data_IF_082517551926
#
_entry.id   IF_082517551926
#
_cell.length_a   1.000
_cell.length_b   1.000
_cell.length_c   1.000
_cell.angle_alpha   90.00
_cell.angle_beta   90.00
_cell.angle_gamma   90.00
#
_symmetry.space_group_name_H-M   'P 1'
#
loop_
_entity.id
_entity.type
_entity.pdbx_description
1 polymer ?
#
# COMPACT_ATOMS: atom_id res chain seq x y z
N UNK A 1 18.14 -3.40 -20.83
CA UNK A 1 17.44 -2.93 -19.81
C UNK A 1 16.46 -1.78 -19.94
N UNK A 2 15.31 -1.86 -19.64
CA UNK A 2 14.50 -0.53 -19.64
C UNK A 2 14.90 0.78 -19.14
N UNK A 3 15.76 0.72 -17.50
CA UNK A 3 15.92 1.48 -16.95
C UNK A 3 17.81 1.78 -17.88
N UNK A 4 18.19 1.40 -18.88
CA UNK A 4 19.28 1.96 -20.11
C UNK A 4 18.98 3.01 -20.76
N UNK A 5 17.48 3.51 -21.13
CA UNK A 5 17.04 5.06 -21.30
C UNK A 5 17.44 5.96 -20.63
N UNK A 6 17.54 5.90 -19.02
CA UNK A 6 17.98 6.95 -18.21
C UNK A 6 19.16 6.96 -18.09
N UNK A 7 20.17 5.81 -17.99
CA UNK A 7 21.44 5.44 -17.68
C UNK A 7 22.83 5.81 -18.59
N UNK A 8 22.51 5.15 -19.86
CA UNK A 8 23.24 4.63 -20.90
C UNK A 8 23.24 5.79 -22.33
N UNK A 9 24.75 5.93 -22.65
CA UNK A 9 24.88 7.05 -23.16
C UNK A 9 25.70 8.24 -23.12
N UNK A 10 26.28 8.71 -23.53
CA UNK A 10 26.38 10.22 -23.51
C UNK A 10 25.64 11.49 -23.06
N UNK A 11 24.26 11.16 -24.21
CA UNK A 11 23.43 12.38 -23.48
C UNK A 11 22.78 11.89 -21.81
N UNK A 12 22.96 11.00 -21.49
CA UNK A 12 22.19 10.29 -20.93
C UNK A 12 23.54 11.27 -19.13
N UNK A 13 24.68 11.77 -19.46
CA UNK A 13 25.30 11.93 -18.12
C UNK A 13 24.56 12.86 -17.36
N UNK A 14 23.59 13.89 -17.76
CA UNK A 14 22.83 15.12 -16.45
C UNK A 14 22.19 13.83 -15.86
N UNK A 15 21.60 12.38 -16.27
CA UNK A 15 20.65 11.97 -15.48
C UNK A 15 21.88 11.31 -14.82
N UNK A 16 22.71 10.89 -15.20
CA UNK A 16 23.34 9.91 -14.42
C UNK A 16 24.09 10.93 -13.49
N UNK A 17 24.87 11.81 -13.35
CA UNK A 17 24.95 12.94 -12.07
C UNK A 17 23.93 12.99 -10.82
N UNK A 18 22.24 12.68 -11.05
CA UNK A 18 21.33 13.14 -10.22
C UNK A 18 21.17 11.28 -9.14
N UNK A 19 21.55 10.26 -9.91
CA UNK A 19 21.87 9.05 -9.82
C UNK A 19 22.91 8.94 -9.24
N UNK A 20 24.16 9.36 -9.24
CA UNK A 20 24.99 9.36 -8.50
C UNK A 20 24.94 10.54 -6.93
N UNK A 21 24.34 11.36 -7.24
CA UNK A 21 23.69 11.94 -6.04
C UNK A 21 22.92 11.53 -4.98
N UNK A 22 22.11 10.48 -5.72
CA UNK A 22 21.03 9.51 -4.95
C UNK A 22 22.28 8.26 -4.28
N UNK A 23 23.77 8.62 -4.46
CA UNK A 23 24.36 7.56 -3.86
C UNK A 23 24.77 6.22 -4.44
N UNK A 24 23.87 6.28 -5.97
CA UNK A 24 24.46 4.72 -7.03
C UNK A 24 25.91 4.80 -7.27
N UNK A 25 26.56 3.42 -7.10
CA UNK A 25 27.66 3.57 -7.77
C UNK A 25 27.52 3.45 -8.97
N UNK A 26 28.56 3.04 -9.89
CA UNK A 26 29.28 2.39 -11.01
C UNK A 26 28.43 1.06 -11.23
N UNK A 27 28.85 0.52 -10.68
CA UNK A 27 28.50 -0.89 -10.76
C UNK A 27 26.51 -1.33 -10.41
N UNK A 28 26.09 -0.22 -9.22
CA UNK A 28 24.57 -0.26 -9.65
C UNK A 28 24.25 -0.15 -10.38
N UNK A 29 24.74 1.11 -11.31
CA UNK A 29 24.16 1.67 -12.42
C UNK A 29 24.09 0.95 -13.33
N UNK A 30 24.62 -0.90 -13.63
CA UNK A 30 25.00 -1.66 -14.63
C UNK A 30 24.00 -2.92 -14.24
N UNK A 31 23.87 -2.49 -13.47
CA UNK A 31 22.21 -3.87 -12.77
C UNK A 31 21.08 -3.60 -13.00
N UNK A 32 20.01 -4.11 -12.90
CA UNK A 32 18.58 -3.81 -13.37
C UNK A 32 17.88 -2.80 -12.08
N UNK A 33 17.24 -2.12 -12.58
CA UNK A 33 16.66 -0.98 -11.56
C UNK A 33 15.19 -1.39 -11.24
N UNK A 34 15.02 -2.36 -9.60
CA UNK A 34 13.83 -2.38 -9.52
C UNK A 34 13.10 -1.34 -8.57
N UNK A 35 11.50 -1.04 -9.39
CA UNK A 35 10.81 0.53 -8.08
C UNK A 35 10.05 -0.59 -7.74
N UNK A 36 10.02 -0.32 -5.83
CA UNK A 36 9.14 -0.51 -4.85
C UNK A 36 8.27 0.59 -4.34
N UNK A 37 6.71 0.22 -5.14
CA UNK A 37 6.07 0.98 -4.75
C UNK A 37 5.27 0.74 -3.56
N UNK A 38 5.59 1.85 -2.36
CA UNK A 38 4.97 1.64 -0.97
C UNK A 38 3.93 2.33 -0.78
N UNK A 39 2.52 1.87 -0.07
CA UNK A 39 1.84 2.33 0.40
C UNK A 39 1.68 2.65 1.54
N UNK A 40 3.12 2.65 2.45
CA UNK A 40 3.25 3.53 3.58
C UNK A 40 2.65 4.44 4.07
N UNK A 41 1.76 4.48 5.39
CA UNK A 41 1.98 5.59 5.98
C UNK A 41 1.27 5.38 7.44
N UNK A 42 0.76 6.41 8.29
CA UNK A 42 0.48 6.52 9.27
C UNK A 42 -0.72 6.38 10.06
N UNK A 43 -1.90 7.07 8.96
CA UNK A 43 -3.35 6.83 9.17
C UNK A 43 -3.81 6.09 9.29
N UNK A 44 -3.82 4.62 8.26
CA UNK A 44 -4.36 3.69 7.67
C UNK A 44 -3.84 2.78 8.31
N UNK A 45 -4.35 1.93 9.67
CA UNK A 45 -4.06 0.87 10.21
C UNK A 45 -3.38 -0.40 9.32
N UNK A 46 -3.79 -0.54 7.88
CA UNK A 46 -3.43 -1.55 7.10
C UNK A 46 -1.95 -1.10 6.60
N UNK A 47 -1.66 0.21 6.63
CA UNK A 47 -0.33 0.30 5.94
C UNK A 47 0.91 0.97 7.01
N UNK A 48 0.80 0.62 8.18
CA UNK A 48 1.77 1.33 9.22
C UNK A 48 2.58 0.37 9.37
N UNK A 49 2.44 -0.65 8.96
CA UNK A 49 3.64 -1.84 9.16
C UNK A 49 4.65 -2.22 7.73
N UNK A 50 3.87 -1.37 6.86
CA UNK A 50 4.85 -1.81 5.52
C UNK A 50 5.94 -1.72 5.31
N UNK A 51 6.60 -0.24 5.90
CA UNK A 51 8.13 -0.09 5.78
C UNK A 51 8.70 -1.21 6.41
N UNK A 52 8.10 -2.09 7.18
CA UNK A 52 8.95 -3.39 7.56
C UNK A 52 9.26 -4.50 6.31
N UNK A 53 7.72 -4.50 5.49
CA UNK A 53 7.59 -5.65 4.19
C UNK A 53 8.75 -4.66 2.89
N UNK A 54 8.87 -3.31 3.02
CA UNK A 54 9.54 -2.44 1.87
C UNK A 54 11.11 -2.97 2.43
N UNK A 55 11.71 -3.31 3.80
CA UNK A 55 12.95 -3.36 3.81
C UNK A 55 13.65 -4.90 3.75
N UNK A 56 12.51 -5.43 3.96
CA UNK A 56 12.47 -6.97 3.36
C UNK A 56 12.62 -7.05 2.07
N UNK A 57 12.17 -7.03 1.15
CA UNK A 57 11.69 -6.61 -0.44
C UNK A 57 13.40 -5.95 -0.72
N UNK A 58 13.75 -4.31 -0.13
CA UNK A 58 14.95 -3.94 -0.70
C UNK A 58 15.89 -5.27 -0.56
N UNK A 59 15.99 -5.90 0.78
CA UNK A 59 16.77 -7.10 0.69
C UNK A 59 17.24 -7.94 -0.07
N UNK A 60 15.96 -8.46 -0.38
CA UNK A 60 15.66 -9.61 -1.59
C UNK A 60 16.18 -8.95 -3.19
N UNK A 61 15.88 -8.08 -3.45
CA UNK A 61 15.99 -7.31 -4.66
C UNK A 61 17.38 -7.23 -4.58
N UNK A 62 18.10 -6.92 -3.58
CA UNK A 62 19.92 -6.50 -3.74
C UNK A 62 20.23 -7.85 -3.53
N UNK A 63 19.84 -9.06 -2.93
CA UNK A 63 20.44 -10.41 -3.58
C UNK A 63 20.06 -11.02 -4.38
N UNK A 64 19.21 -10.67 -4.92
CA UNK A 64 19.09 -10.81 -6.47
C UNK A 64 19.64 -10.60 -7.31
N UNK A 65 20.57 -9.46 -7.13
CA UNK A 65 21.52 -8.36 -7.68
C UNK A 65 20.80 -7.95 -8.18
N UNK A 66 19.79 -7.15 -8.45
CA UNK A 66 19.14 -6.24 -8.42
C UNK A 66 19.39 -5.03 -7.98
N UNK A 67 18.68 -3.32 -8.09
CA UNK A 67 19.03 -1.99 -7.15
C UNK A 67 17.35 -1.78 -7.12
N UNK A 68 17.47 -1.95 -5.78
CA UNK A 68 15.70 -1.39 -5.57
C UNK A 68 15.85 0.01 -5.05
N UNK A 69 14.50 0.84 -5.73
CA UNK A 69 14.49 1.97 -5.83
C UNK A 69 12.80 2.38 -5.17
N UNK A 70 12.67 3.12 -3.68
CA UNK A 70 11.37 3.19 -3.56
C UNK A 70 10.66 4.24 -3.39
N UNK A 71 9.63 4.10 -3.88
CA UNK A 71 8.80 5.04 -4.41
C UNK A 71 7.61 5.19 -3.62
N UNK A 72 6.54 6.57 -3.52
CA UNK A 72 5.30 5.86 -2.00
C UNK A 72 3.95 5.73 -3.64
N UNK A 73 3.23 4.91 -3.29
CA UNK A 73 1.58 5.00 -3.26
C UNK A 73 0.62 5.65 -2.59
N UNK A 74 -0.05 6.37 -2.17
CA UNK A 74 -1.19 7.19 -1.85
C UNK A 74 -2.07 6.20 -0.89
N UNK A 75 -2.86 5.93 0.09
CA UNK A 75 -4.00 4.82 0.76
C UNK A 75 -4.76 5.70 1.15
N UNK A 76 -5.71 5.58 1.15
CA UNK A 76 -7.01 6.42 2.04
C UNK A 76 -7.92 4.91 2.92
N UNK A 77 -8.10 5.21 4.24
CA UNK A 77 -8.67 4.30 4.92
C UNK A 77 -10.50 4.77 4.62
N UNK A 78 -10.85 3.77 3.92
CA UNK A 78 -12.43 3.72 3.91
C UNK A 78 -13.60 3.53 5.25
N UNK A 79 -12.52 3.03 6.00
CA UNK A 79 -13.84 2.59 7.63
C UNK A 79 -13.13 4.34 8.22
N UNK A 80 -12.04 4.89 8.21
CA UNK A 80 -12.51 6.20 8.73
C UNK A 80 -12.29 7.52 8.34
N UNK A 81 -12.65 7.41 6.73
CA UNK A 81 -13.49 8.05 5.50
C UNK A 81 -15.16 8.32 5.48
N UNK A 82 -15.40 7.02 6.22
CA UNK A 82 -16.97 6.32 6.31
C UNK A 82 -17.64 7.31 7.00
N UNK A 83 -18.71 7.71 6.82
CA UNK A 83 -19.74 8.57 7.70
C UNK A 83 -19.95 10.23 7.28
N UNK A 84 -18.79 10.58 6.64
CA UNK A 84 -18.36 12.16 6.81
C UNK A 84 -18.26 13.12 5.10
N UNK A 85 -17.66 13.77 4.60
CA UNK A 85 -17.36 14.23 3.19
C UNK A 85 -16.11 13.69 2.63
N UNK A 86 -15.17 12.91 3.71
CA UNK A 86 -14.00 12.26 3.45
C UNK A 86 -14.49 11.18 2.04
N UNK A 87 -15.50 10.24 2.58
CA UNK A 87 -15.88 9.54 1.49
C UNK A 87 -15.88 9.29 0.67
N UNK A 88 -15.73 10.12 -0.30
CA UNK A 88 -15.87 11.03 -1.69
C UNK A 88 -15.17 10.74 -1.86
N UNK A 89 -13.93 11.23 -1.64
CA UNK A 89 -12.47 10.78 -1.88
C UNK A 89 -11.61 9.09 -2.13
N UNK A 90 -12.32 8.40 -1.46
CA UNK A 90 -12.17 7.27 -1.18
C UNK A 90 -11.82 6.43 -2.86
N UNK A 91 -13.01 6.23 -3.75
CA UNK A 91 -13.21 5.79 -4.48
C UNK A 91 -12.13 6.31 -5.79
N UNK A 92 -12.22 7.71 -5.70
CA UNK A 92 -11.52 8.76 -6.66
C UNK A 92 -9.81 8.44 -6.62
N UNK A 93 -9.04 7.46 -5.20
CA UNK A 93 -7.73 7.59 -5.19
C UNK A 93 -7.10 6.16 -5.73
N UNK A 94 -8.58 5.09 -6.40
CA UNK A 94 -8.05 4.15 -7.15
C UNK A 94 -7.55 5.06 -8.25
N UNK A 95 -7.89 5.36 -9.38
CA UNK A 95 -6.96 6.06 -10.43
C UNK A 95 -6.44 6.85 -10.32
N UNK A 96 -6.00 7.47 -9.08
CA UNK A 96 -5.11 8.62 -8.47
C UNK A 96 -4.14 7.40 -8.14
N UNK A 97 -3.95 6.16 -7.70
CA UNK A 97 -3.12 5.23 -7.60
C UNK A 97 -2.24 4.98 -8.30
N UNK A 98 -3.26 4.84 -9.28
CA UNK A 98 -2.74 3.94 -10.50
C UNK A 98 -1.86 5.12 -11.56
N UNK A 99 -2.69 6.64 -11.73
CA UNK A 99 -2.12 7.34 -13.14
C UNK A 99 -0.59 7.68 -12.08
N UNK A 100 -0.87 7.85 -10.91
CA UNK A 100 0.71 8.74 -10.10
C UNK A 100 1.86 7.44 -10.43
N UNK A 101 1.20 5.86 -10.31
CA UNK A 101 2.32 4.66 -9.74
C UNK A 101 3.06 4.86 -12.13
N UNK A 102 1.97 4.95 -12.69
CA UNK A 102 2.38 4.96 -14.13
C UNK A 102 2.96 5.84 -13.94
N UNK A 103 2.85 7.41 -13.94
CA UNK A 103 3.94 7.87 -14.04
C UNK A 103 5.22 8.09 -13.38
N UNK A 104 5.39 7.44 -12.50
CA UNK A 104 6.31 7.74 -11.78
C UNK A 104 7.14 6.28 -12.14
N UNK A 105 6.68 4.59 -12.25
CA UNK A 105 7.42 4.04 -13.14
C UNK A 105 7.99 3.79 -14.25
N UNK A 106 7.27 4.65 -15.57
CA UNK A 106 7.27 5.19 -16.66
C UNK A 106 8.45 6.04 -17.21
N UNK A 107 8.50 7.75 -16.35
CA UNK A 107 9.27 8.28 -16.06
C UNK A 107 10.76 8.07 -15.65
N UNK A 108 10.49 7.17 -14.48
CA UNK A 108 12.29 6.47 -14.16
C UNK A 108 12.93 5.54 -14.65
N UNK A 109 11.76 4.69 -15.73
CA UNK A 109 11.97 3.66 -16.21
C UNK A 109 12.38 2.63 -15.88
N UNK A 110 11.56 2.07 -14.81
CA UNK A 110 11.97 0.90 -14.03
C UNK A 110 11.84 -0.25 -15.19
N UNK A 111 12.94 -1.20 -14.42
CA UNK A 111 12.95 -2.65 -15.18
C UNK A 111 12.17 -3.82 -15.05
N UNK A 112 11.53 -3.57 -13.48
CA UNK A 112 10.68 -4.32 -12.77
C UNK A 112 9.75 -3.78 -11.90
N UNK A 113 8.91 -4.43 -11.30
CA UNK A 113 8.41 -3.58 -10.23
C UNK A 113 8.15 -4.84 -8.75
N UNK A 114 7.69 -3.96 -7.48
CA UNK A 114 7.41 -4.68 -6.47
C UNK A 114 6.72 -3.77 -6.03
N UNK A 115 5.16 -4.47 -5.66
CA UNK A 115 4.13 -3.43 -5.52
C UNK A 115 3.62 -3.77 -4.48
N UNK A 116 3.35 -3.13 -2.81
CA UNK A 116 3.47 -3.42 -1.89
C UNK A 116 2.08 -2.80 -1.31
N UNK A 117 0.86 -3.19 -1.69
CA UNK A 117 -0.21 -3.04 -1.45
C UNK A 117 -1.12 -3.17 0.02
N UNK A 118 -2.19 -2.58 0.48
CA UNK A 118 -3.09 -3.14 1.48
C UNK A 118 -4.41 -3.06 1.57
N UNK A 119 -5.06 -1.54 1.04
CA UNK A 119 -6.29 -1.42 1.49
C UNK A 119 -7.32 -1.64 0.33
N UNK A 120 -8.27 -1.06 0.63
CA UNK A 120 -9.59 -1.00 -0.54
C UNK A 120 -9.32 -0.56 -1.70
N UNK A 121 -9.11 0.30 -1.82
CA UNK A 121 -8.26 1.69 -3.30
C UNK A 121 -7.47 1.32 -3.65
N UNK A 122 -6.32 0.85 -2.90
CA UNK A 122 -4.93 0.61 -2.88
C UNK A 122 -4.68 -0.52 -3.89
N UNK A 123 -4.96 -1.49 -3.70
CA UNK A 123 -4.84 -3.19 -4.11
C UNK A 123 -5.23 -2.75 -5.87
N UNK A 124 -6.41 -2.52 -5.54
CA UNK A 124 -7.03 -2.34 -7.08
C UNK A 124 -6.63 -1.33 -8.36
N UNK A 125 -5.94 -0.25 -7.37
CA UNK A 125 -5.10 1.07 -7.69
C UNK A 125 -3.90 0.66 -8.42
N UNK A 126 -3.04 -0.20 -7.18
CA UNK A 126 -1.74 -0.45 -7.98
C UNK A 126 -2.14 -1.75 -8.74
N UNK A 127 -2.70 -2.98 -8.94
CA UNK A 127 -2.60 -3.44 -10.01
C UNK A 127 -3.55 -2.87 -11.28
N UNK A 128 -4.26 -2.15 -11.48
CA UNK A 128 -4.83 -1.16 -12.48
C UNK A 128 -3.01 -0.46 -13.06
N UNK A 129 -2.30 0.10 -12.50
CA UNK A 129 -0.95 0.58 -12.70
C UNK A 129 -0.05 -0.46 -13.34
N UNK A 130 0.34 -1.69 -12.63
CA UNK A 130 0.92 -3.19 -13.22
C UNK A 130 0.48 -3.54 -14.41
N UNK A 131 -0.66 -3.21 -14.81
CA UNK A 131 -1.32 -3.90 -16.13
C UNK A 131 -1.00 -3.16 -16.78
N UNK A 132 -0.69 -1.29 -16.76
CA UNK A 132 -0.96 -0.45 -17.76
C UNK A 132 0.95 -0.39 -18.14
N UNK A 133 1.62 -0.51 -17.11
CA UNK A 133 2.74 -0.45 -16.77
C UNK A 133 3.59 -1.45 -17.58
N UNK A 134 2.91 -2.32 -18.26
CA UNK A 134 3.38 -4.12 -18.51
C UNK A 134 4.95 -3.85 -18.37
N UNK A 135 5.15 -4.25 -16.87
CA UNK A 135 6.74 -4.79 -16.92
C UNK A 135 6.77 -5.75 -15.98
N UNK A 136 7.54 -6.68 -15.38
CA UNK A 136 7.86 -7.79 -14.70
C UNK A 136 7.35 -6.99 -13.40
N UNK A 137 5.96 -7.63 -12.99
CA UNK A 137 5.43 -6.82 -11.82
C UNK A 137 5.28 -7.92 -10.67
N UNK A 138 5.36 -7.96 -9.18
CA UNK A 138 5.00 -8.67 -8.14
C UNK A 138 4.37 -8.36 -7.15
N UNK A 139 3.14 -8.96 -6.79
CA UNK A 139 2.59 -8.17 -5.08
C UNK A 139 2.62 -8.80 -4.51
N UNK A 140 3.05 -7.56 -3.44
CA UNK A 140 3.26 -8.29 -2.24
C UNK A 140 2.47 -7.64 -0.89
N UNK A 141 0.85 -8.59 -0.84
CA UNK A 141 -0.02 -7.92 0.42
C UNK A 141 0.67 -7.49 1.80
N UNK A 142 0.42 -6.38 2.10
CA UNK A 142 0.40 -5.90 3.46
C UNK A 142 -0.14 -6.75 4.96
N UNK A 143 -1.05 -8.02 4.05
CA UNK A 143 -0.82 -8.24 5.08
C UNK A 143 -2.58 -8.23 5.87
N UNK A 144 -3.95 -9.16 6.18
CA UNK A 144 -4.64 -8.45 6.88
C UNK A 144 -4.91 -8.17 8.31
N UNK A 145 -5.72 -7.54 8.98
CA UNK A 145 -5.73 -7.44 10.67
C UNK A 145 -6.64 -8.89 10.76
N UNK A 146 -6.06 -9.12 12.46
CA UNK A 146 -6.58 -10.16 12.93
C UNK A 146 -8.19 -9.52 13.65
N UNK A 147 -8.62 -10.64 13.72
CA UNK A 147 -10.00 -10.47 14.36
C UNK A 147 -10.07 -9.59 15.47
N UNK A 148 -10.90 -9.03 16.11
CA UNK A 148 -11.16 -8.45 17.37
C UNK A 148 -11.84 -9.79 18.04
N UNK A 149 -12.38 -8.60 19.55
CA UNK A 149 -13.06 -9.91 20.05
C UNK A 149 -13.91 -8.87 21.10
N UNK A 150 -15.24 -8.82 21.47
CA UNK A 150 -16.28 -8.82 21.62
C UNK A 150 -17.45 -9.67 22.31
N UNK A 151 -17.77 -9.55 23.33
CA UNK A 151 -18.86 -10.84 24.46
C UNK A 151 -18.20 -11.71 24.48
N UNK A 152 -16.49 -11.98 24.20
CA UNK A 152 -15.87 -13.74 24.13
C UNK A 152 -16.18 -14.07 22.91
N UNK A 153 -16.73 -13.35 21.66
CA UNK A 153 -16.65 -14.15 20.33
C UNK A 153 -15.83 -13.42 19.67
N UNK A 154 -15.06 -13.76 18.63
CA UNK A 154 -14.12 -13.15 17.58
C UNK A 154 -15.19 -12.27 16.35
N UNK A 155 -14.81 -11.29 16.19
CA UNK A 155 -15.52 -10.21 15.58
C UNK A 155 -14.97 -9.50 14.47
N UNK A 156 -15.19 -8.57 13.62
CA UNK A 156 -14.63 -7.72 12.57
C UNK A 156 -15.41 -6.07 12.77
N UNK A 157 -14.74 -5.48 12.39
CA UNK A 157 -15.32 -4.31 12.20
C UNK A 157 -16.84 -3.98 11.68
N UNK A 158 -17.36 -4.88 10.91
CA UNK A 158 -18.78 -5.03 11.11
C UNK A 158 -19.38 -5.20 12.08
N UNK A 159 -18.95 -5.64 13.04
CA UNK A 159 -19.90 -5.96 14.81
C UNK A 159 -19.49 -4.31 15.10
N UNK A 160 -18.99 -3.54 14.97
CA UNK A 160 -19.00 -2.20 15.33
C UNK A 160 -20.29 -1.45 14.65
N UNK A 161 -20.68 -1.58 13.48
CA UNK A 161 -21.85 -0.89 12.99
C UNK A 161 -22.92 -1.82 13.69
N UNK A 162 -22.96 -2.77 13.96
CA UNK A 162 -24.55 -3.35 14.47
C UNK A 162 -24.67 -2.80 16.20
N UNK A 163 -23.01 -3.08 16.47
CA UNK A 163 -22.83 -2.09 18.11
C UNK A 163 -23.83 -0.77 17.73
N UNK A 164 -23.38 0.21 17.07
CA UNK A 164 -23.74 1.70 16.88
C UNK A 164 -25.59 1.54 16.88
N UNK A 165 -26.23 0.73 15.80
CA UNK A 165 -27.43 -0.02 15.72
C UNK A 165 -28.17 -0.01 17.08
N UNK A 166 -27.87 -0.56 17.79
CA UNK A 166 -27.79 -1.27 18.84
C UNK A 166 -28.09 -0.45 20.21
N UNK A 167 -27.46 0.54 19.94
CA UNK A 167 -27.03 1.72 21.18
C UNK A 167 -27.90 2.86 20.68
N UNK A 168 -28.50 2.71 19.34
CA UNK A 168 -29.62 4.00 18.70
C UNK A 168 -30.74 3.49 19.24
N UNK A 169 -31.09 2.09 19.70
CA UNK A 169 -32.21 1.73 19.76
C UNK A 169 -32.36 0.91 21.36
N UNK A 170 -31.48 1.26 22.30
CA UNK A 170 -31.23 1.16 23.25
C UNK A 170 -30.85 -0.23 24.22
N UNK A 171 -30.68 -1.31 23.26
CA UNK A 171 -30.13 -2.29 23.33
C UNK A 171 -29.22 -2.78 24.34
N UNK A 172 -28.07 -1.59 23.92
CA UNK A 172 -26.72 -1.41 24.67
C UNK A 172 -26.48 0.16 25.04
N UNK A 173 -25.66 0.12 26.76
CA UNK A 173 -25.46 1.63 26.94
C UNK A 173 -23.85 1.82 26.43
N UNK A 174 -23.34 2.70 26.98
CA UNK A 174 -22.47 3.81 26.60
C UNK A 174 -21.24 2.89 26.61
N UNK A 175 -20.91 2.19 27.99
CA UNK A 175 -19.84 1.49 28.18
C UNK A 175 -19.78 -0.13 27.65
N UNK A 176 -20.77 -0.35 26.41
CA UNK A 176 -20.86 -1.79 26.13
C UNK A 176 -19.90 -1.51 24.27
N UNK A 177 -21.07 0.12 24.06
CA UNK A 177 -19.94 0.63 22.91
C UNK A 177 -18.95 0.81 23.40
N UNK A 178 -18.58 1.32 24.13
CA UNK A 178 -17.36 1.76 24.07
C UNK A 178 -16.05 0.45 24.18
N UNK A 179 -16.80 -0.63 25.37
CA UNK A 179 -15.74 -1.99 24.93
C UNK A 179 -15.61 -2.68 23.69
N UNK A 180 -17.17 -2.97 22.72
CA UNK A 180 -16.56 -3.44 21.53
C UNK A 180 -16.07 -1.74 20.45
N UNK A 181 -15.93 -0.90 20.83
CA UNK A 181 -14.49 -0.22 19.81
C UNK A 181 -13.39 -0.06 20.10
N UNK A 182 -13.22 -0.67 21.51
CA UNK A 182 -11.59 -0.73 21.33
C UNK A 182 -11.25 -2.46 21.48
N UNK A 183 -12.26 -3.15 20.94
CA UNK A 183 -12.24 -4.69 21.13
C UNK A 183 -12.30 -5.01 19.56
N UNK A 184 -12.57 -4.36 18.31
CA UNK A 184 -13.06 -5.24 17.18
C UNK A 184 -11.94 -4.57 16.45
N UNK A 185 -10.78 -3.84 16.55
CA UNK A 185 -9.77 -3.69 15.51
C UNK A 185 -8.50 -3.61 16.41
N UNK A 186 -8.00 -5.45 16.97
CA UNK A 186 -6.83 -5.01 17.53
C UNK A 186 -5.82 -4.22 16.92
N UNK A 187 -5.38 -4.16 16.23
CA UNK A 187 -4.01 -3.69 15.55
C UNK A 187 -3.92 -3.35 13.91
N UNK A 188 -2.53 -3.58 13.78
CA UNK A 188 -2.27 -3.70 12.26
C UNK A 188 -2.94 -4.44 11.23
N UNK A 189 -2.88 -3.80 9.71
CA UNK A 189 -3.36 -4.87 8.83
C UNK A 189 -4.63 -4.51 8.04
N UNK A 190 -4.62 -4.65 7.09
CA UNK A 190 -6.31 -4.70 6.19
C UNK A 190 -7.46 -4.52 6.79
N UNK A 191 -8.30 -3.82 6.76
CA UNK A 191 -9.53 -4.34 7.70
C UNK A 191 -9.93 -5.70 7.70
N UNK A 192 -10.51 -6.31 9.44
CA UNK A 192 -11.26 -7.30 9.37
C UNK A 192 -11.98 -7.56 9.15
N UNK A 193 -12.74 -7.01 8.45
CA UNK A 193 -14.14 -6.78 7.82
C UNK A 193 -14.44 -7.38 6.38
N UNK A 194 -12.94 -7.96 6.35
CA UNK A 194 -12.40 -8.25 4.55
C UNK A 194 -12.66 -7.37 3.57
N UNK A 195 -13.88 -7.08 2.89
CA UNK A 195 -13.97 -6.11 1.68
C UNK A 195 -13.11 -6.28 0.42
N UNK A 196 -13.04 -5.10 -0.28
CA UNK A 196 -12.23 -5.58 -1.15
C UNK A 196 -10.82 -5.84 -1.28
N UNK A 197 -10.51 -5.59 0.06
CA UNK A 197 -8.65 -5.63 0.49
C UNK A 197 -8.77 -6.91 0.80
N UNK A 198 -9.29 -7.80 1.37
CA UNK A 198 -8.86 -9.19 1.63
C UNK A 198 -9.31 -10.06 0.51
N UNK A 199 -10.26 -9.73 -0.42
CA UNK A 199 -11.17 -10.46 -1.16
C UNK A 199 -10.27 -10.64 -2.58
N UNK A 200 -8.64 -9.47 -2.61
CA UNK A 200 -8.23 -9.28 -3.47
C UNK A 200 -6.43 -9.67 -3.49
N UNK A 201 -6.34 -9.54 -2.15
CA UNK A 201 -4.84 -10.18 -1.74
C UNK A 201 -4.68 -11.89 -1.42
#
# INVERSE_FOLDING_TARGET
>A
MISDNARSGMQQAPARSLFNALGFTAEEMKKPMIGIVSSYNEIVPGHMNIDKIVNAVKLGVAEAGGVPVVFPAIAVCDGIAMGHVGMKYSLVTRDLIADSTEAMAMAHQFDALVMIPNCDKNVPGLLMAAARINVPTVLVSGGPMLAGRYGGEEVSLSKMFEAVGARKIGLIDDEKLEECETGVCPGCGSCAGMYTANSMN
#
